data_IF_658692762746
#
_entry.id   IF_658692762746
#
_cell.length_a   1.000
_cell.length_b   1.000
_cell.length_c   1.000
_cell.angle_alpha   90.00
_cell.angle_beta   90.00
_cell.angle_gamma   90.00
#
_symmetry.space_group_name_H-M   'P 1'
#
loop_
_entity.id
_entity.type
_entity.pdbx_description
1 polymer ?
#
# COMPACT_ATOMS: atom_id res chain seq x y z
N UNK A 1 -2.02 27.44 -8.90
CA UNK A 1 -0.69 26.29 -9.19
C UNK A 1 -0.38 24.90 -8.01
N UNK A 2 -0.33 25.66 -7.15
CA UNK A 2 -0.22 24.67 -5.93
C UNK A 2 -1.07 24.14 -5.00
N UNK A 3 -2.23 23.53 -5.21
CA UNK A 3 -3.32 22.70 -5.16
C UNK A 3 -2.73 21.33 -5.90
N UNK A 4 -2.56 21.46 -7.03
CA UNK A 4 -2.50 20.24 -8.05
C UNK A 4 -1.25 19.27 -7.90
N UNK A 5 -0.58 20.52 -7.58
CA UNK A 5 0.87 19.74 -7.39
C UNK A 5 1.01 19.05 -5.84
N UNK A 6 0.39 19.98 -4.64
CA UNK A 6 0.11 18.96 -3.61
C UNK A 6 -0.56 18.00 -3.53
N UNK A 7 -1.62 17.72 -4.50
CA UNK A 7 -2.56 16.46 -4.31
C UNK A 7 -1.67 15.31 -5.11
N UNK A 8 -0.60 16.00 -6.26
CA UNK A 8 -0.06 15.05 -6.88
C UNK A 8 1.08 14.07 -5.68
N UNK A 9 1.75 14.92 -4.96
CA UNK A 9 2.55 14.12 -3.62
C UNK A 9 1.78 13.64 -3.28
N UNK A 10 0.15 13.51 -2.42
CA UNK A 10 -0.24 13.04 -1.85
C UNK A 10 -0.45 11.72 -2.11
N UNK A 11 -0.84 11.44 -3.68
CA UNK A 11 -0.76 10.24 -4.31
C UNK A 11 0.51 9.86 -4.35
N UNK A 12 1.51 10.10 -4.78
CA UNK A 12 2.83 9.49 -4.60
C UNK A 12 3.41 9.00 -3.51
N UNK A 13 3.27 9.68 -2.39
CA UNK A 13 3.13 8.97 -0.89
C UNK A 13 1.93 8.11 -0.82
N UNK A 14 1.16 8.31 -0.87
CA UNK A 14 -0.10 6.94 -0.66
C UNK A 14 0.68 5.86 -1.17
N UNK A 15 1.21 5.64 -2.46
CA UNK A 15 1.67 4.89 -3.21
C UNK A 15 2.50 4.33 -2.56
N UNK A 16 3.78 5.22 -2.46
CA UNK A 16 5.10 4.46 -1.81
C UNK A 16 4.88 3.94 -0.42
N UNK A 17 3.49 4.42 0.35
CA UNK A 17 3.26 3.17 1.82
C UNK A 17 2.41 2.01 1.49
N UNK A 18 1.08 2.06 0.19
CA UNK A 18 0.51 0.92 -0.26
C UNK A 18 1.76 -0.47 -0.93
N UNK A 19 2.65 0.18 -1.59
CA UNK A 19 3.53 -0.39 -2.06
C UNK A 19 4.96 -1.06 -1.52
N UNK A 20 4.99 -0.72 0.06
CA UNK A 20 5.86 -0.47 1.20
C UNK A 20 7.43 -0.51 -0.01
N UNK A 21 7.72 0.76 -0.22
CA UNK A 21 8.70 1.73 -0.10
C UNK A 21 9.06 2.41 0.41
N UNK A 22 9.25 1.91 1.72
CA UNK A 22 9.15 2.61 2.95
C UNK A 22 10.68 3.61 2.88
N UNK A 23 12.20 2.91 2.29
CA UNK A 23 13.09 3.94 2.27
C UNK A 23 12.83 5.39 1.60
N UNK A 24 12.37 4.89 0.17
CA UNK A 24 11.76 5.81 -0.63
C UNK A 24 10.67 7.08 -0.03
N UNK A 25 10.03 6.53 0.63
CA UNK A 25 9.37 7.53 1.64
C UNK A 25 9.96 8.44 2.89
N UNK A 26 10.61 7.37 3.36
CA UNK A 26 11.28 7.87 4.40
C UNK A 26 12.35 8.97 3.84
N UNK A 27 13.10 8.95 2.69
CA UNK A 27 13.76 10.06 2.22
C UNK A 27 12.81 11.13 1.58
N UNK A 28 11.41 10.81 1.37
CA UNK A 28 10.87 11.90 0.38
C UNK A 28 10.42 12.40 1.41
N UNK A 29 10.20 12.30 2.95
CA UNK A 29 9.58 12.96 4.22
C UNK A 29 10.52 13.33 4.40
N UNK A 30 12.04 13.66 4.53
CA UNK A 30 12.79 14.28 4.88
C UNK A 30 13.36 15.87 3.40
N UNK A 31 13.37 15.20 2.11
CA UNK A 31 13.58 16.53 1.85
C UNK A 31 12.34 17.05 1.59
N UNK A 32 10.92 16.57 1.52
CA UNK A 32 9.81 17.51 2.37
C UNK A 32 9.92 18.72 3.47
N UNK A 33 10.27 17.64 4.26
CA UNK A 33 11.01 18.92 5.72
C UNK A 33 11.98 19.82 4.84
N UNK A 34 12.81 19.04 4.25
CA UNK A 34 13.67 20.36 4.19
C UNK A 34 13.48 21.15 3.10
N UNK A 35 12.47 21.13 2.06
CA UNK A 35 11.88 22.12 1.27
C UNK A 35 10.70 22.86 1.90
N UNK A 36 10.16 22.84 4.03
CA UNK A 36 8.91 23.57 4.41
C UNK A 36 8.33 23.04 3.85
N UNK A 37 7.71 21.62 3.08
CA UNK A 37 6.34 21.23 2.79
C UNK A 37 5.78 20.51 3.59
N UNK A 38 5.78 20.85 5.24
CA UNK A 38 5.33 19.95 6.12
C UNK A 38 3.80 19.69 6.04
N UNK A 39 3.11 20.07 5.22
CA UNK A 39 1.47 20.22 5.33
C UNK A 39 1.62 18.35 4.09
N UNK A 40 2.50 18.22 3.36
CA UNK A 40 2.55 16.72 2.42
C UNK A 40 3.19 15.80 3.08
N UNK A 41 4.12 15.85 4.32
CA UNK A 41 4.80 15.27 5.02
C UNK A 41 3.99 14.89 6.04
N UNK A 42 2.49 15.18 6.36
CA UNK A 42 2.07 15.24 7.47
C UNK A 42 1.68 13.29 7.55
N UNK A 43 0.88 12.70 6.59
CA UNK A 43 0.71 11.41 6.46
C UNK A 43 1.82 10.31 6.72
N UNK A 44 3.15 10.80 6.04
CA UNK A 44 4.24 10.46 6.37
C UNK A 44 5.63 10.07 7.67
N UNK A 45 5.02 11.12 8.06
CA UNK A 45 4.98 11.55 9.96
C UNK A 45 4.48 10.56 10.65
N UNK A 46 2.79 10.77 10.58
CA UNK A 46 2.41 9.81 11.35
C UNK A 46 2.70 8.14 10.94
N UNK A 47 2.81 8.08 9.78
CA UNK A 47 3.24 6.49 9.48
C UNK A 47 4.36 6.23 10.25
N UNK A 48 5.23 7.01 10.41
CA UNK A 48 6.82 6.64 11.33
C UNK A 48 6.79 7.15 12.57
N UNK A 49 5.77 7.79 12.69
CA UNK A 49 6.07 7.84 13.76
C UNK A 49 4.97 6.82 14.73
N UNK A 50 4.21 5.80 14.36
CA UNK A 50 3.84 4.58 15.01
C UNK A 50 4.86 3.75 15.59
N UNK A 51 4.65 3.79 16.92
CA UNK A 51 5.70 2.82 17.66
C UNK A 51 5.30 1.21 17.74
N UNK A 52 4.27 0.86 17.03
CA UNK A 52 3.70 -0.24 16.72
C UNK A 52 4.10 -0.90 15.50
N UNK A 53 4.30 -0.29 14.53
CA UNK A 53 4.87 -0.35 13.12
C UNK A 53 6.44 -0.33 13.45
N UNK A 54 7.20 0.90 14.53
CA UNK A 54 8.26 1.04 14.32
C UNK A 54 8.73 1.00 16.00
N UNK A 55 8.70 -0.26 16.55
CA UNK A 55 9.49 -0.29 18.22
C UNK A 55 10.95 0.50 18.55
N UNK A 56 10.56 1.11 19.15
CA UNK A 56 12.50 2.34 19.68
C UNK A 56 12.98 1.38 19.93
N UNK A 57 12.90 0.20 20.61
CA UNK A 57 13.78 -0.72 21.19
C UNK A 57 14.64 -1.31 20.25
N UNK A 58 13.87 -1.76 19.41
CA UNK A 58 14.66 -2.72 18.22
C UNK A 58 15.79 -1.43 17.23
N UNK A 59 14.49 -0.31 17.00
CA UNK A 59 15.67 0.98 16.11
C UNK A 59 16.69 1.32 16.76
N UNK A 60 16.89 1.42 18.35
CA UNK A 60 17.56 1.75 19.36
C UNK A 60 18.91 0.24 19.24
N UNK A 61 18.88 -0.61 18.75
CA UNK A 61 19.57 -1.95 18.49
C UNK A 61 20.02 -1.58 17.34
N UNK A 62 19.47 -1.27 15.96
CA UNK A 62 19.43 -1.28 14.78
C UNK A 62 20.74 -0.34 14.50
N UNK A 63 20.72 0.86 15.18
CA UNK A 63 21.47 1.66 15.65
C UNK A 63 22.89 1.73 15.78
N UNK A 64 22.62 0.39 17.03
CA UNK A 64 23.98 0.17 17.35
C UNK A 64 25.27 -0.74 16.84
N UNK A 65 24.02 -1.71 15.60
CA UNK A 65 24.95 -2.80 14.75
C UNK A 65 25.79 -1.91 13.89
N UNK A 66 25.21 -1.00 13.34
CA UNK A 66 26.03 -0.16 12.41
C UNK A 66 27.09 0.96 13.09
N UNK A 67 27.38 0.66 13.84
CA UNK A 67 28.09 1.33 14.61
C UNK A 67 29.49 -0.26 15.69
N UNK A 68 29.12 -1.13 15.25
CA UNK A 68 29.40 -2.10 15.47
C UNK A 68 30.52 -3.06 14.92
N UNK A 69 31.41 -3.27 15.78
CA UNK A 69 32.90 -4.27 15.07
C UNK A 69 32.33 -5.56 13.91
N UNK A 70 32.90 -5.97 13.30
CA UNK A 70 33.02 -6.84 12.81
C UNK A 70 32.46 -8.33 13.17
N UNK A 71 33.13 -8.53 14.50
CA UNK A 71 33.43 -9.71 15.38
C UNK A 71 31.88 -9.86 16.03
N UNK A 72 31.23 -8.40 16.73
CA UNK A 72 30.09 -8.26 17.03
C UNK A 72 29.25 -8.37 16.82
N UNK A 73 29.35 -8.15 15.21
CA UNK A 73 28.12 -8.45 14.34
C UNK A 73 27.64 -10.19 14.07
N UNK A 74 29.48 -11.05 14.02
CA UNK A 74 28.91 -11.89 13.52
C UNK A 74 28.20 -12.91 14.85
N UNK A 75 28.24 -12.19 16.12
CA UNK A 75 27.91 -12.88 17.98
C UNK A 75 26.51 -12.42 17.29
N UNK A 76 25.89 -11.33 17.69
CA UNK A 76 24.92 -11.30 17.14
C UNK A 76 23.54 -12.18 16.00
N UNK A 77 24.66 -11.94 14.97
CA UNK A 77 23.95 -12.67 13.95
C UNK A 77 23.40 -14.62 14.31
N UNK A 78 24.31 -14.62 15.25
CA UNK A 78 24.39 -16.18 15.65
C UNK A 78 23.64 -16.12 16.77
N UNK A 79 23.70 -15.35 17.75
CA UNK A 79 22.58 -15.51 18.51
C UNK A 79 20.84 -15.27 18.15
N UNK A 80 20.78 -14.51 17.33
CA UNK A 80 19.45 -14.44 16.66
C UNK A 80 19.18 -15.39 16.04
N UNK A 81 20.15 -16.53 14.92
CA UNK A 81 19.68 -17.53 14.47
C UNK A 81 19.61 -18.74 15.65
N UNK A 82 20.11 -18.60 16.84
CA UNK A 82 20.33 -19.80 17.91
C UNK A 82 18.45 -19.40 18.51
N UNK A 83 18.12 -18.13 18.60
CA UNK A 83 16.70 -17.48 19.04
C UNK A 83 15.33 -18.15 17.99
N UNK A 84 16.01 -18.08 17.08
CA UNK A 84 14.84 -18.72 15.59
C UNK A 84 15.33 -19.74 15.94
N UNK A 85 15.81 -20.52 15.94
CA UNK A 85 15.94 -21.86 16.04
C UNK A 85 14.56 -23.04 17.28
N UNK A 86 15.46 -21.97 18.41
CA UNK A 86 14.51 -21.96 20.13
C UNK A 86 12.84 -22.00 19.13
N UNK A 87 12.65 -20.55 18.50
CA UNK A 87 10.87 -20.37 18.14
C UNK A 87 10.71 -21.18 17.45
N UNK A 88 11.22 -21.64 16.52
CA UNK A 88 10.82 -22.68 15.18
C UNK A 88 9.83 -23.76 16.09
N UNK A 89 10.90 -24.69 17.15
CA UNK A 89 10.35 -25.25 17.84
C UNK A 89 9.83 -25.51 18.50
N UNK A 90 9.61 -23.89 19.40
CA UNK A 90 8.12 -23.64 19.85
C UNK A 90 6.94 -23.72 19.54
N UNK A 91 6.84 -23.17 17.72
CA UNK A 91 6.13 -23.23 17.07
C UNK A 91 5.38 -24.64 16.49
N UNK A 92 7.13 -25.54 16.33
CA UNK A 92 6.12 -26.77 15.83
C UNK A 92 5.59 -27.94 16.86
N UNK A 93 5.74 -27.43 18.20
CA UNK A 93 5.09 -27.65 19.41
C UNK A 93 3.62 -27.64 19.64
N UNK A 94 3.57 -26.04 19.59
CA UNK A 94 2.01 -25.61 19.61
C UNK A 94 1.19 -26.03 18.66
N UNK A 95 1.81 -26.22 17.22
CA UNK A 95 0.98 -26.92 16.16
C UNK A 95 0.49 -28.07 16.52
N UNK A 96 1.31 -28.82 16.77
CA UNK A 96 1.35 -30.25 17.18
C UNK A 96 0.15 -30.37 18.36
N UNK A 97 0.27 -29.80 18.86
CA UNK A 97 -1.02 -29.58 20.44
C UNK A 97 -2.29 -28.80 19.87
N UNK A 98 -2.15 -28.00 19.05
CA UNK A 98 -3.60 -27.56 18.12
C UNK A 98 -3.93 -28.70 17.45
N UNK A 99 -3.16 -29.35 16.63
CA UNK A 99 -4.02 -30.79 15.81
C UNK A 99 -4.24 -31.63 16.91
N UNK A 100 -3.94 -32.10 17.90
CA UNK A 100 -4.70 -33.32 19.11
C UNK A 100 -5.35 -32.59 19.59
N UNK A 101 -5.62 -31.34 19.93
CA UNK A 101 -6.67 -30.57 20.50
C UNK A 101 -7.90 -30.77 19.51
N UNK A 102 -7.38 -30.57 18.13
CA UNK A 102 -8.57 -30.80 17.34
C UNK A 102 -9.27 -31.58 16.78
N UNK A 103 -8.13 -33.12 17.06
CA UNK A 103 -8.82 -34.46 16.88
C UNK A 103 -9.69 -34.49 17.99
N UNK A 104 -8.64 -34.58 19.17
CA UNK A 104 -9.87 -34.42 20.51
C UNK A 104 -11.62 -33.83 20.84
N UNK A 105 -11.48 -32.79 20.18
CA UNK A 105 -12.74 -32.20 19.77
C UNK A 105 -13.49 -32.82 18.80
N UNK A 106 -13.43 -32.88 17.58
CA UNK A 106 -13.61 -33.71 16.61
C UNK A 106 -14.07 -35.35 16.77
N UNK A 107 -12.92 -35.85 17.53
CA UNK A 107 -13.56 -37.33 18.40
C UNK A 107 -14.64 -37.09 19.74
N UNK A 108 -14.76 -36.03 20.05
CA UNK A 108 -15.87 -35.65 20.90
C UNK A 108 -17.11 -34.68 20.43
N UNK A 109 -17.00 -34.24 19.18
CA UNK A 109 -18.40 -33.92 18.59
C UNK A 109 -18.77 -35.45 17.86
N UNK A 110 -17.97 -36.39 17.34
CA UNK A 110 -18.33 -37.78 16.86
C UNK A 110 -19.26 -38.71 17.88
N UNK A 111 -18.48 -38.39 19.19
CA UNK A 111 -19.38 -39.03 20.00
C UNK A 111 -20.30 -39.06 20.58
N UNK A 112 -20.25 -37.25 20.44
CA UNK A 112 -22.01 -36.62 20.71
C UNK A 112 -23.05 -36.94 19.67
N UNK A 113 -22.63 -36.87 18.70
CA UNK A 113 -23.60 -37.27 17.36
C UNK A 113 -24.05 -38.61 17.83
N UNK A 114 -23.09 -39.71 18.08
CA UNK A 114 -23.52 -41.35 18.40
C UNK A 114 -24.17 -41.41 19.33
N UNK A 115 -24.04 -40.65 20.64
CA UNK A 115 -24.50 -40.76 21.98
C UNK A 115 -26.29 -40.23 21.50
N UNK A 116 -26.47 -39.00 20.36
CA UNK A 116 -27.43 -38.70 20.24
C UNK A 116 -28.49 -39.40 19.41
N UNK A 117 -27.95 -40.65 19.27
CA UNK A 117 -28.69 -41.65 17.71
C UNK A 117 -29.80 -42.38 17.91
N UNK A 118 -30.14 -42.45 19.22
CA UNK A 118 -31.40 -42.80 20.06
C UNK A 118 -32.11 -42.03 20.60
N UNK A 119 -32.71 -41.30 19.81
CA UNK A 119 -34.10 -40.60 20.28
C UNK A 119 -34.71 -39.41 19.40
N UNK A 120 -36.12 -40.08 18.55
CA UNK A 120 -36.70 -39.44 18.05
C UNK A 120 -36.90 -38.38 16.60
N UNK A 121 -37.05 -38.82 15.50
CA UNK A 121 -37.36 -38.32 14.23
C UNK A 121 -38.55 -36.85 14.96
N UNK A 122 -38.54 -35.95 14.25
CA UNK A 122 -39.44 -35.11 14.56
C UNK A 122 -39.05 -33.45 13.79
N UNK A 123 -39.64 -33.34 12.73
CA UNK A 123 -40.34 -32.38 11.87
C UNK A 123 -39.56 -31.06 11.17
N UNK A 124 -39.49 -30.92 9.68
CA UNK A 124 -39.34 -29.64 8.75
C UNK A 124 -40.39 -28.83 9.32
N UNK A 125 -40.20 -27.09 9.57
CA UNK A 125 -40.92 -26.35 9.28
C UNK A 125 -39.74 -25.06 8.77
N UNK A 126 -40.03 -24.41 7.73
CA UNK A 126 -39.27 -23.51 6.49
C UNK A 126 -39.78 -21.78 7.17
N UNK A 127 -39.17 -21.15 6.62
CA UNK A 127 -39.40 -19.17 6.49
C UNK A 127 -39.34 -18.98 7.80
N UNK A 128 -38.56 -17.54 7.80
CA UNK A 128 -39.15 -16.18 8.39
C UNK A 128 -38.11 -15.36 7.57
N UNK A 129 -38.42 -14.43 6.58
CA UNK A 129 -38.03 -13.93 6.07
C UNK A 129 -39.09 -12.51 6.95
N UNK A 130 -37.69 -11.36 7.04
CA UNK A 130 -38.15 -10.52 6.99
C UNK A 130 -36.88 -9.21 6.91
N UNK A 131 -36.65 -8.39 5.55
CA UNK A 131 -35.93 -7.13 5.06
C UNK A 131 -36.65 -6.03 5.63
N UNK A 132 -35.85 -5.35 6.24
CA UNK A 132 -35.85 -4.23 6.69
C UNK A 132 -34.64 -3.40 6.48
N UNK A 133 -34.73 -2.35 5.80
CA UNK A 133 -33.78 -1.14 4.71
C UNK A 133 -33.33 -0.02 5.38
N UNK A 134 -32.20 0.30 5.72
CA UNK A 134 -31.44 1.52 6.25
C UNK A 134 -30.46 2.09 4.94
N UNK A 135 -30.95 2.88 3.89
CA UNK A 135 -30.59 3.92 3.61
C UNK A 135 -30.53 5.35 4.07
N UNK A 136 -29.36 5.08 4.63
CA UNK A 136 -29.06 6.68 5.21
C UNK A 136 -27.53 7.44 4.60
N UNK A 137 -27.38 7.81 3.37
CA UNK A 137 -26.73 9.04 3.42
C UNK A 137 -25.30 8.82 2.79
N UNK A 138 -24.83 8.73 1.11
CA UNK A 138 -24.54 9.50 0.54
C UNK A 138 -23.38 10.58 1.71
N UNK A 139 -21.90 9.97 1.63
CA UNK A 139 -20.94 10.91 1.45
C UNK A 139 -20.38 10.30 0.45
N UNK A 140 -19.81 11.36 -0.65
CA UNK A 140 -18.82 11.29 -1.51
C UNK A 140 -17.53 10.85 -0.87
N UNK A 141 -17.18 9.94 -0.63
CA UNK A 141 -15.69 9.48 -0.11
C UNK A 141 -15.22 8.50 -1.32
N UNK A 142 -15.14 8.41 -2.63
CA UNK A 142 -14.56 7.62 -3.17
C UNK A 142 -13.41 6.89 -3.31
N UNK A 143 -13.39 5.91 -1.54
CA UNK A 143 -12.23 5.35 -1.41
C UNK A 143 -11.73 4.46 -3.19
N UNK A 144 -10.65 4.58 -3.65
CA UNK A 144 -9.99 4.57 -5.12
C UNK A 144 -9.34 2.77 -4.49
N UNK A 145 -9.51 2.36 -3.48
CA UNK A 145 -9.14 1.23 -2.71
C UNK A 145 -10.15 -0.51 -3.32
N UNK A 146 -10.70 -0.14 -4.21
CA UNK A 146 -11.47 -1.32 -5.55
C UNK A 146 -11.03 -1.39 -6.73
N UNK A 147 -9.66 -1.63 -7.10
CA UNK A 147 -8.95 -2.30 -7.96
C UNK A 147 -8.36 -3.41 -8.22
N UNK A 148 -8.18 -4.10 -6.39
CA UNK A 148 -7.34 -5.30 -6.34
C UNK A 148 -5.76 -5.30 -6.27
N UNK A 149 -4.99 -6.24 -5.95
CA UNK A 149 -3.96 -5.96 -5.98
C UNK A 149 -3.35 -5.28 -7.61
N UNK A 150 -2.32 -4.44 -7.47
CA UNK A 150 -1.66 -4.23 -8.63
C UNK A 150 -1.38 -5.13 -9.63
N UNK A 151 -1.14 -5.50 -10.81
CA UNK A 151 -0.74 -6.20 -12.07
C UNK A 151 0.62 -5.49 -12.14
N UNK A 152 1.78 -6.52 -12.31
CA UNK A 152 2.98 -6.31 -12.52
C UNK A 152 2.96 -4.89 -13.90
N UNK A 153 2.49 -5.13 -14.63
CA UNK A 153 2.41 -4.13 -15.64
C UNK A 153 2.11 -2.90 -15.08
N UNK A 154 1.44 -2.78 -14.69
CA UNK A 154 0.72 -1.54 -13.89
C UNK A 154 1.66 -1.19 -12.95
N UNK A 155 1.89 -1.78 -11.84
CA UNK A 155 3.21 -1.04 -10.67
C UNK A 155 3.87 -0.57 -11.69
N UNK A 156 4.47 -1.15 -12.64
CA UNK A 156 5.92 -0.86 -13.56
C UNK A 156 5.35 0.40 -14.13
N UNK A 157 4.30 0.78 -14.67
CA UNK A 157 3.89 2.15 -15.07
C UNK A 157 3.99 3.32 -14.33
N UNK A 158 3.42 2.58 -13.19
CA UNK A 158 3.00 3.74 -11.98
C UNK A 158 4.69 4.03 -11.11
N UNK A 159 5.48 3.04 -11.32
CA UNK A 159 6.94 3.10 -10.95
C UNK A 159 7.56 4.17 -11.15
N UNK A 160 7.79 3.95 -12.67
CA UNK A 160 8.01 4.95 -13.39
C UNK A 160 7.56 6.26 -13.07
N UNK A 161 6.22 6.31 -13.27
CA UNK A 161 5.44 7.72 -13.53
C UNK A 161 6.11 8.53 -11.67
N UNK A 162 6.81 7.59 -10.95
CA UNK A 162 6.72 8.34 -9.58
C UNK A 162 8.17 8.42 -9.49
N UNK A 163 9.04 7.72 -10.34
CA UNK A 163 10.74 8.19 -10.44
C UNK A 163 10.19 9.75 -11.49
N UNK A 164 9.90 9.58 -12.49
CA UNK A 164 9.50 11.15 -12.94
C UNK A 164 9.34 12.35 -12.44
N UNK A 165 7.99 11.96 -11.52
CA UNK A 165 7.58 12.87 -10.71
C UNK A 165 8.55 13.40 -9.61
N UNK A 166 9.70 12.46 -9.03
CA UNK A 166 11.09 12.97 -8.40
C UNK A 166 11.77 13.57 -8.81
N UNK A 167 12.02 12.74 -9.99
CA UNK A 167 13.19 13.82 -10.76
C UNK A 167 12.76 15.57 -11.48
N UNK A 168 11.60 15.56 -11.61
CA UNK A 168 10.89 17.05 -12.35
C UNK A 168 10.98 17.57 -10.88
N UNK A 169 10.58 17.33 -9.11
CA UNK A 169 10.62 17.66 -8.34
C UNK A 169 11.48 18.22 -7.64
N UNK A 170 13.14 17.88 -8.48
CA UNK A 170 14.22 18.03 -7.98
C UNK A 170 14.54 16.84 -7.10
N UNK A 171 13.75 16.15 -6.40
CA UNK A 171 14.28 14.95 -5.23
C UNK A 171 14.89 14.02 -5.98
N UNK A 172 16.28 14.52 -6.23
CA UNK A 172 17.38 13.20 -7.32
C UNK A 172 17.81 12.13 -6.37
N UNK A 173 18.00 12.74 -5.23
CA UNK A 173 18.11 11.49 -4.01
C UNK A 173 17.42 10.65 -4.00
N UNK A 174 16.22 10.70 -3.13
CA UNK A 174 14.94 9.99 -3.23
C UNK A 174 14.42 9.47 -4.46
N UNK A 175 14.83 9.59 -5.96
CA UNK A 175 14.55 8.82 -7.21
C UNK A 175 15.76 7.89 -7.32
N UNK A 176 16.84 8.13 -6.51
CA UNK A 176 18.05 7.02 -6.96
C UNK A 176 17.53 5.85 -6.03
N UNK A 177 17.27 6.65 -4.60
CA UNK A 177 16.75 5.42 -3.76
C UNK A 177 15.71 4.71 -3.87
N UNK A 178 14.94 5.04 -4.64
CA UNK A 178 13.47 4.83 -5.28
C UNK A 178 14.10 3.08 -6.17
N UNK A 179 15.02 3.97 -7.28
CA UNK A 179 15.57 2.95 -7.79
C UNK A 179 15.96 1.82 -7.64
N UNK A 180 17.09 2.14 -6.59
CA UNK A 180 17.42 1.12 -6.05
C UNK A 180 16.60 -0.16 -5.26
N UNK A 181 15.37 0.41 -4.30
CA UNK A 181 14.35 -0.18 -3.58
C UNK A 181 13.29 -1.40 -4.86
N UNK A 182 13.37 -0.68 -6.17
CA UNK A 182 12.62 -1.41 -6.81
C UNK A 182 13.72 -2.63 -7.62
N UNK A 183 14.08 -3.33 -6.83
CA UNK A 183 14.74 -4.66 -7.74
C UNK A 183 14.43 -5.30 -8.42
N UNK A 184 13.32 -5.76 -8.86
CA UNK A 184 12.22 -6.40 -9.78
C UNK A 184 12.27 -5.66 -11.30
N UNK A 185 12.55 -4.72 -11.25
CA UNK A 185 12.20 -4.13 -12.27
C UNK A 185 12.88 -2.85 -12.98
N UNK A 186 13.28 -3.39 -14.30
CA UNK A 186 14.44 -2.30 -14.44
C UNK A 186 13.81 -1.10 -15.42
N UNK A 187 14.03 0.14 -14.30
CA UNK A 187 13.45 1.58 -14.28
C UNK A 187 14.01 2.07 -15.78
N UNK A 188 15.45 1.57 -16.31
CA UNK A 188 15.95 2.37 -17.49
C UNK A 188 15.41 2.25 -18.82
N UNK A 189 14.89 0.72 -19.10
CA UNK A 189 14.45 0.51 -20.21
C UNK A 189 13.01 1.51 -20.07
N UNK A 190 12.98 2.72 -20.32
CA UNK A 190 12.11 3.62 -20.84
C UNK A 190 12.28 3.80 -21.85
N UNK A 191 11.38 2.77 -22.95
CA UNK A 191 11.08 3.14 -24.22
C UNK A 191 10.55 4.23 -24.57
N UNK A 192 10.94 5.36 -24.57
CA UNK A 192 10.62 6.59 -24.89
C UNK A 192 8.56 6.45 -24.85
N UNK A 193 8.16 6.28 -24.06
CA UNK A 193 6.75 6.79 -23.27
C UNK A 193 6.22 7.58 -21.85
N UNK A 194 6.57 9.46 -21.79
CA UNK A 194 6.91 10.35 -21.40
C UNK A 194 5.21 10.33 -21.40
N UNK A 195 4.32 8.93 -20.25
CA UNK A 195 3.04 9.58 -20.03
C UNK A 195 2.21 9.50 -21.65
N UNK A 196 2.63 8.76 -22.63
CA UNK A 196 1.74 9.23 -24.05
C UNK A 196 0.55 8.22 -23.51
N UNK A 197 -0.32 9.23 -23.65
CA UNK A 197 -1.88 8.86 -24.42
C UNK A 197 -1.30 8.57 -25.70
N UNK A 198 -1.88 7.40 -26.26
CA UNK A 198 -1.32 6.65 -27.63
C UNK A 198 -1.56 7.71 -28.91
N UNK A 199 -1.01 7.61 -29.29
CA UNK A 199 -0.85 8.98 -30.83
C UNK A 199 -2.32 8.32 -30.77
N UNK A 200 -2.84 7.66 -31.38
CA UNK A 200 -4.56 7.36 -31.49
C UNK A 200 -5.53 8.02 -30.60
N UNK A 201 -5.29 7.69 -29.17
CA UNK A 201 -6.15 8.67 -28.00
C UNK A 201 -5.51 10.56 -27.96
N UNK A 202 -4.66 10.72 -28.62
CA UNK A 202 -4.34 12.11 -28.33
C UNK A 202 -4.99 13.24 -29.45
N UNK A 203 -5.16 12.00 -30.86
CA UNK A 203 -5.68 12.84 -31.99
C UNK A 203 -7.14 12.29 -31.84
N UNK A 204 -7.95 11.26 -31.10
CA UNK A 204 -9.39 11.46 -30.93
C UNK A 204 -10.19 12.45 -29.90
N UNK A 205 -9.07 13.04 -29.00
CA UNK A 205 -9.17 14.30 -28.17
C UNK A 205 -9.20 15.52 -28.79
N UNK A 206 -8.31 15.85 -29.63
CA UNK A 206 -8.10 17.06 -29.98
C UNK A 206 -9.30 17.34 -31.15
N UNK A 207 -9.78 15.71 -31.86
CA UNK A 207 -10.48 15.47 -32.97
C UNK A 207 -12.06 16.31 -32.00
N UNK A 208 -12.38 15.95 -30.98
CA UNK A 208 -13.28 15.66 -30.22
C UNK A 208 -13.77 17.26 -29.82
N UNK A 209 -12.26 17.73 -29.42
CA UNK A 209 -12.25 19.06 -29.53
C UNK A 209 -12.58 20.47 -29.94
N UNK A 210 -12.50 19.87 -31.42
CA UNK A 210 -12.14 20.50 -32.84
C UNK A 210 -13.96 20.15 -33.55
N UNK A 211 -14.31 19.48 -32.86
CA UNK A 211 -16.01 19.18 -33.20
C UNK A 211 -16.94 19.55 -32.09
N UNK A 212 -16.59 20.02 -31.49
CA UNK A 212 -17.55 20.09 -30.18
C UNK A 212 -17.28 21.46 -29.93
N UNK A 213 -18.14 22.69 -30.52
CA UNK A 213 -18.25 24.04 -29.81
C UNK A 213 -18.55 24.18 -28.37
N UNK A 214 -19.24 23.55 -27.77
CA UNK A 214 -19.76 23.10 -26.31
C UNK A 214 -18.15 23.18 -25.69
N UNK A 215 -17.27 22.16 -25.70
CA UNK A 215 -16.02 22.24 -24.80
C UNK A 215 -14.92 23.07 -25.10
N UNK A 216 -15.11 24.15 -26.28
CA UNK A 216 -14.00 25.22 -26.42
C UNK A 216 -14.81 26.42 -26.22
N UNK A 217 -16.09 26.59 -25.78
CA UNK A 217 -16.23 27.88 -24.99
C UNK A 217 -15.87 27.45 -23.25
N UNK A 218 -15.96 26.13 -22.66
CA UNK A 218 -14.83 26.16 -21.40
C UNK A 218 -13.83 26.16 -21.24
N UNK A 219 -13.07 26.26 -22.46
CA UNK A 219 -11.33 26.36 -21.95
C UNK A 219 -11.50 27.83 -22.89
N UNK A 220 -12.45 28.63 -23.65
CA UNK A 220 -12.26 30.46 -23.69
C UNK A 220 -13.10 31.33 -22.32
N UNK A 221 -13.81 30.56 -21.96
CA UNK A 221 -14.65 31.02 -20.50
C UNK A 221 -13.33 31.00 -19.14
N UNK A 222 -11.92 29.75 -18.90
CA UNK A 222 -11.17 30.11 -18.53
C UNK A 222 -10.04 30.70 -18.86
N UNK A 223 -10.24 31.41 -20.07
CA UNK A 223 -8.54 32.28 -20.63
C UNK A 223 -9.56 33.85 -20.26
N UNK A 224 -10.75 34.10 -20.00
CA UNK A 224 -11.09 35.68 -20.17
C UNK A 224 -11.38 35.86 -18.93
N UNK A 225 -10.81 35.59 -17.66
CA UNK A 225 -10.47 35.80 -16.45
C UNK A 225 -9.39 36.24 -16.08
N UNK A 226 -8.47 35.97 -16.84
CA UNK A 226 -7.17 36.65 -17.01
C UNK A 226 -6.87 37.99 -17.85
N UNK A 227 -7.61 39.01 -18.28
CA UNK A 227 -7.28 39.92 -18.54
C UNK A 227 -7.93 41.43 -18.47
N UNK A 228 -8.00 42.24 -17.70
CA UNK A 228 -7.20 43.69 -17.68
C UNK A 228 -6.21 44.10 -19.09
#
# INVERSE_FOLDING_TARGET
MDVERSSLCNCVVNFLLEENYLLTAFELLHELLDDGRDNQAIRLKDFFANSSQFPSDQISRFNSIRVADPQSLLEEKEAVEEKLAISEYELRLAQEDILKLKTELQKKVESSVNESRGLDSGSNSSVSVNNGPEFQRQKRDVSFSHLGPLKDNERRDLNCAVKEYLLIAGYRLTAMTFFEEVTDQNLDVWQDSPACVPDALRHYYYQYLSSTTEAAEVFLKTCDVGKC
#
